data_IF_651819213326
#
_entry.id   IF_651819213326
#
_cell.length_a   1.000
_cell.length_b   1.000
_cell.length_c   1.000
_cell.angle_alpha   90.00
_cell.angle_beta   90.00
_cell.angle_gamma   90.00
#
_symmetry.space_group_name_H-M   'P 1'
#
loop_
_entity.id
_entity.type
_entity.pdbx_description
1 polymer ?
#
# COMPACT_ATOMS: atom_id res chain seq x y z
N UNK A 1 -25.00 -10.21 -9.30
CA UNK A 1 -24.39 -8.98 -8.90
C UNK A 1 -23.73 -9.50 -8.06
N UNK A 2 -22.39 -8.22 -7.55
CA UNK A 2 -21.72 -7.75 -5.95
C UNK A 2 -21.98 -6.45 -5.36
N UNK A 3 -21.53 -6.55 -4.41
CA UNK A 3 -21.28 -4.87 -3.63
C UNK A 3 -20.21 -4.79 -4.04
N UNK A 4 -19.60 -3.71 -3.96
CA UNK A 4 -18.52 -2.86 -3.64
C UNK A 4 -18.09 -1.75 -3.54
N UNK A 5 -16.84 -1.54 -2.28
CA UNK A 5 -16.64 -0.77 -1.43
C UNK A 5 -15.74 -0.06 -2.69
N UNK A 6 -15.70 1.42 -2.76
CA UNK A 6 -15.21 2.12 -4.25
C UNK A 6 -14.73 3.19 -3.21
N UNK A 7 -13.73 3.36 -2.46
CA UNK A 7 -12.63 4.22 -1.64
C UNK A 7 -12.50 5.77 -2.62
N UNK A 8 -12.48 6.61 -1.71
CA UNK A 8 -12.49 8.16 -2.43
C UNK A 8 -11.00 7.93 -3.28
N UNK A 9 -10.59 7.50 -4.79
CA UNK A 9 -10.23 7.53 -5.53
C UNK A 9 -10.92 7.51 -7.13
N UNK A 10 -10.21 6.90 -8.29
CA UNK A 10 -10.25 7.76 -9.40
C UNK A 10 -11.64 6.34 -9.87
N UNK A 11 -11.76 5.10 -9.33
CA UNK A 11 -12.65 4.43 -9.90
C UNK A 11 -14.40 5.10 -8.96
N UNK A 12 -13.92 5.92 -7.79
CA UNK A 12 -14.93 6.06 -6.86
C UNK A 12 -15.59 7.69 -7.37
N UNK A 13 -14.93 8.16 -7.99
CA UNK A 13 -15.03 9.45 -8.58
C UNK A 13 -15.51 9.03 -9.65
N UNK A 14 -15.22 8.73 -10.51
CA UNK A 14 -16.20 7.96 -12.05
C UNK A 14 -17.21 7.40 -11.75
N UNK A 15 -17.64 7.10 -10.81
CA UNK A 15 -18.95 5.75 -10.25
C UNK A 15 -19.46 7.11 -9.70
N UNK A 16 -19.03 7.79 -9.44
CA UNK A 16 -20.44 8.72 -8.47
C UNK A 16 -20.95 9.61 -9.41
N UNK A 17 -19.98 10.32 -10.70
CA UNK A 17 -20.21 11.07 -10.95
C UNK A 17 -20.91 10.79 -12.47
N UNK A 18 -21.07 9.09 -13.17
CA UNK A 18 -21.72 8.70 -13.65
C UNK A 18 -23.25 8.38 -13.15
N UNK A 19 -23.03 8.06 -12.01
CA UNK A 19 -24.08 8.14 -10.86
C UNK A 19 -25.49 8.96 -10.96
N UNK A 20 -24.64 10.11 -10.30
CA UNK A 20 -25.23 11.27 -10.43
C UNK A 20 -25.81 12.38 -12.07
N UNK A 21 -25.28 11.72 -13.24
CA UNK A 21 -25.78 11.90 -14.57
C UNK A 21 -27.02 10.76 -14.83
N UNK A 22 -27.08 9.86 -13.85
CA UNK A 22 -27.94 8.47 -14.22
C UNK A 22 -27.61 7.55 -15.25
N UNK A 23 -26.26 7.33 -15.40
CA UNK A 23 -25.35 6.17 -16.36
C UNK A 23 -24.95 5.28 -14.96
N UNK A 24 -24.41 4.25 -15.95
CA UNK A 24 -23.70 3.34 -15.28
C UNK A 24 -22.25 3.35 -16.13
N UNK A 25 -21.03 2.47 -15.45
CA UNK A 25 -19.81 2.56 -15.71
C UNK A 25 -19.54 1.41 -16.37
N UNK A 26 -19.39 1.06 -17.26
CA UNK A 26 -19.17 -0.48 -18.02
C UNK A 26 -17.60 -0.39 -17.39
N UNK A 27 -17.28 -1.55 -17.07
CA UNK A 27 -15.94 -2.46 -16.63
C UNK A 27 -15.72 -3.52 -16.79
N UNK A 28 -14.60 -4.25 -16.76
CA UNK A 28 -14.38 -5.73 -16.47
C UNK A 28 -13.97 -6.17 -14.92
N UNK A 29 -14.39 -6.97 -14.03
CA UNK A 29 -13.35 -7.99 -13.20
C UNK A 29 -12.97 -9.16 -13.79
N UNK A 30 -11.41 -8.38 -13.43
CA UNK A 30 -10.30 -10.02 -13.72
C UNK A 30 -10.50 -10.64 -12.40
N UNK A 31 -9.98 -12.18 -12.72
CA UNK A 31 -9.46 -13.21 -12.14
C UNK A 31 -8.47 -13.93 -12.58
N UNK A 32 -7.25 -14.09 -11.43
CA UNK A 32 -6.49 -14.83 -11.85
C UNK A 32 -5.62 -14.50 -13.27
N UNK A 33 -5.31 -12.53 -13.12
CA UNK A 33 -4.51 -12.02 -13.97
C UNK A 33 -2.86 -12.38 -13.32
N UNK A 34 -1.93 -12.36 -14.40
CA UNK A 34 -0.28 -11.92 -14.47
C UNK A 34 -0.10 -10.88 -13.07
N UNK A 35 1.09 -11.72 -12.17
CA UNK A 35 1.17 -10.95 -10.68
C UNK A 35 1.93 -9.31 -11.08
N UNK A 36 1.84 -9.18 -12.36
CA UNK A 36 2.41 -7.57 -12.44
C UNK A 36 1.10 -6.84 -12.53
N UNK A 37 0.16 -7.15 -13.02
CA UNK A 37 -1.52 -6.39 -12.76
C UNK A 37 -1.41 -6.24 -11.52
N UNK A 38 -1.67 -7.54 -10.96
CA UNK A 38 -1.93 -7.69 -9.62
C UNK A 38 -1.37 -6.07 -8.63
N UNK A 39 0.22 -6.73 -9.02
CA UNK A 39 0.86 -5.39 -8.46
C UNK A 39 0.99 -3.33 -8.54
N UNK A 40 0.52 -3.41 -10.03
CA UNK A 40 0.15 -2.18 -10.48
C UNK A 40 -1.14 -2.19 -10.25
N UNK A 41 -1.82 -2.83 -9.99
CA UNK A 41 -3.55 -2.25 -9.34
C UNK A 41 -2.72 -1.76 -8.24
N UNK A 42 -2.54 -2.60 -7.20
CA UNK A 42 -2.09 -1.80 -6.28
C UNK A 42 -1.27 -0.67 -6.11
N UNK A 43 -0.93 -0.41 -7.03
CA UNK A 43 0.00 0.83 -6.51
C UNK A 43 -0.95 2.55 -6.46
N UNK A 44 -0.44 3.33 -5.94
CA UNK A 44 -0.81 4.76 -6.42
C UNK A 44 -0.39 5.81 -6.60
N UNK A 45 -0.88 6.40 -7.39
CA UNK A 45 -0.24 7.68 -8.72
C UNK A 45 -0.97 9.02 -8.09
N UNK A 46 -0.66 9.83 -8.38
CA UNK A 46 -0.84 11.14 -8.09
C UNK A 46 -1.34 11.80 -9.57
N UNK A 47 -0.71 11.36 -10.67
CA UNK A 47 -1.17 10.92 -12.01
C UNK A 47 -1.95 10.78 -12.71
N UNK A 48 -3.31 10.88 -13.40
CA UNK A 48 -3.98 9.45 -14.02
C UNK A 48 -3.02 8.91 -15.00
N UNK A 49 -2.52 7.94 -13.98
CA UNK A 49 -1.66 6.86 -14.70
C UNK A 49 -2.53 5.57 -15.38
N UNK A 50 -2.82 4.96 -16.47
CA UNK A 50 -3.13 4.11 -16.76
C UNK A 50 -2.08 2.26 -16.37
N UNK A 51 -2.41 1.94 -15.09
CA UNK A 51 -2.23 0.77 -14.65
C UNK A 51 -1.67 -0.47 -15.14
N UNK A 52 -2.85 -0.60 -16.09
CA UNK A 52 -2.41 -1.62 -17.37
C UNK A 52 -1.09 -1.61 -18.13
N UNK A 53 -0.75 -0.11 -18.30
CA UNK A 53 0.47 0.66 -19.01
C UNK A 53 1.84 -0.15 -17.78
N UNK A 54 1.73 -0.02 -16.72
CA UNK A 54 2.69 0.00 -15.47
C UNK A 54 3.12 -1.14 -16.27
N UNK A 55 1.76 -2.47 -15.76
CA UNK A 55 1.38 -3.80 -15.60
C UNK A 55 2.62 -3.99 -17.04
N UNK A 56 2.23 -3.66 -17.92
CA UNK A 56 2.76 -4.00 -19.27
C UNK A 56 4.72 -4.35 -19.44
N UNK A 57 4.72 -2.67 -18.87
CA UNK A 57 6.12 -2.35 -18.53
C UNK A 57 6.99 -3.55 -17.73
N UNK A 58 6.42 -3.94 -16.61
CA UNK A 58 7.22 -4.88 -15.11
C UNK A 58 6.92 -5.89 -16.26
N UNK A 59 5.83 -6.60 -16.76
CA UNK A 59 5.90 -7.91 -17.23
C UNK A 59 6.89 -8.00 -18.63
N UNK A 60 7.15 -6.84 -19.33
CA UNK A 60 8.16 -6.91 -19.86
C UNK A 60 9.61 -6.90 -19.94
N UNK A 61 9.74 -5.88 -18.88
CA UNK A 61 11.37 -6.62 -17.95
C UNK A 61 11.07 -7.86 -17.17
N UNK A 62 10.21 -8.51 -16.83
CA UNK A 62 10.39 -9.96 -16.23
C UNK A 62 10.81 -10.65 -17.15
N UNK A 63 9.61 -10.91 -18.23
CA UNK A 63 9.01 -11.82 -19.74
C UNK A 63 10.06 -11.95 -20.75
N UNK A 64 10.14 -10.90 -20.91
CA UNK A 64 10.88 -10.20 -22.20
C UNK A 64 10.31 -10.16 -23.69
N UNK A 65 8.69 -10.44 -23.42
CA UNK A 65 7.63 -10.37 -23.74
C UNK A 65 6.49 -9.16 -23.71
N UNK A 66 5.65 -8.53 -24.20
CA UNK A 66 4.79 -7.57 -23.90
C UNK A 66 3.34 -8.35 -23.73
N UNK A 67 3.12 -7.49 -22.44
CA UNK A 67 1.73 -8.04 -21.95
C UNK A 67 0.53 -8.09 -22.84
N UNK A 68 0.15 -9.19 -23.04
CA UNK A 68 -1.53 -9.21 -24.27
C UNK A 68 -2.64 -8.88 -23.58
N UNK A 69 -3.49 -8.34 -24.45
CA UNK A 69 -4.62 -7.94 -24.05
C UNK A 69 -5.76 -8.32 -25.22
N UNK A 70 -6.98 -8.09 -24.69
CA UNK A 70 -7.90 -7.96 -25.41
C UNK A 70 -8.92 -6.89 -25.23
N UNK A 71 -10.17 -6.89 -25.79
CA UNK A 71 -11.03 -5.84 -25.63
C UNK A 71 -12.39 -6.57 -25.44
N UNK A 72 -13.00 -6.68 -24.02
CA UNK A 72 -14.25 -6.91 -24.49
C UNK A 72 -14.97 -6.58 -25.24
N UNK A 73 -16.54 -6.66 -25.27
CA UNK A 73 -17.87 -6.41 -26.35
C UNK A 73 -18.28 -5.17 -25.58
N UNK A 74 -18.04 -5.06 -24.46
CA UNK A 74 -18.64 -3.47 -23.40
C UNK A 74 -17.38 -2.91 -23.69
N UNK A 75 -16.27 -2.83 -24.21
CA UNK A 75 -15.20 -2.03 -25.17
C UNK A 75 -13.88 -1.77 -23.81
N UNK A 76 -14.36 -2.31 -23.08
CA UNK A 76 -12.66 -2.89 -21.72
C UNK A 76 -12.00 -3.66 -22.24
N UNK A 77 -10.39 -2.89 -21.73
CA UNK A 77 -9.53 -3.64 -22.39
C UNK A 77 -9.07 -4.51 -21.11
N UNK A 78 -8.59 -6.01 -20.99
CA UNK A 78 -8.25 -6.97 -20.19
C UNK A 78 -7.22 -7.73 -20.41
N UNK A 79 -6.27 -7.97 -19.75
CA UNK A 79 -4.69 -9.16 -19.70
C UNK A 79 -5.74 -10.44 -20.65
N UNK A 80 -5.55 -10.87 -21.58
CA UNK A 80 -5.67 -11.83 -22.19
C UNK A 80 -5.15 -13.08 -21.86
N UNK A 81 -4.12 -13.23 -20.81
CA UNK A 81 -3.49 -14.35 -20.51
C UNK A 81 -4.55 -14.53 -19.01
N UNK A 82 -5.63 -14.12 -18.76
CA UNK A 82 -6.38 -14.00 -17.14
C UNK A 82 -6.67 -15.08 -17.28
N UNK A 83 -7.58 -15.96 -16.05
CA UNK A 83 -7.96 -17.11 -15.70
C UNK A 83 -9.26 -16.66 -16.01
N UNK A 84 -9.77 -15.55 -15.81
CA UNK A 84 -11.46 -15.09 -15.73
C UNK A 84 -11.36 -13.44 -16.58
N UNK A 85 -12.42 -13.15 -17.28
CA UNK A 85 -12.14 -11.81 -17.25
C UNK A 85 -14.31 -12.09 -17.43
N UNK A 86 -14.55 -10.65 -16.53
CA UNK A 86 -16.15 -10.85 -16.92
C UNK A 86 -16.67 -9.47 -16.86
N UNK A 87 -17.10 -9.29 -18.08
CA UNK A 87 -18.21 -8.14 -18.17
C UNK A 87 -18.79 -8.05 -17.53
N UNK A 88 -18.61 -6.08 -17.01
CA UNK A 88 -19.57 -6.26 -15.62
C UNK A 88 -19.94 -4.58 -16.12
N UNK A 89 -21.07 -3.84 -15.03
CA UNK A 89 -21.39 -2.38 -14.64
C UNK A 89 -21.23 -2.07 -13.56
N UNK A 90 -20.67 -0.97 -13.30
CA UNK A 90 -21.11 -0.29 -11.67
C UNK A 90 -22.58 0.41 -12.42
N UNK A 91 -23.95 0.09 -11.28
CA UNK A 91 -24.60 0.36 -11.79
C UNK A 91 -24.92 1.94 -10.59
N UNK A 92 -25.85 2.92 -11.35
CA UNK A 92 -26.51 3.30 -10.26
C UNK A 92 -27.08 3.29 -8.98
N UNK A 93 -27.49 2.09 -8.57
CA UNK A 93 -28.08 1.34 -7.64
C UNK A 93 -27.15 1.58 -6.31
N UNK A 94 -27.56 0.73 -4.92
CA UNK A 94 -26.85 0.85 -4.02
C UNK A 94 -27.45 -0.56 -2.83
N UNK A 95 -26.29 -0.85 -2.53
CA UNK A 95 -26.75 -2.24 -1.48
C UNK A 95 -25.99 -2.01 -0.45
N UNK A 96 -25.91 -2.87 0.91
CA UNK A 96 -25.58 -2.93 2.09
C UNK A 96 -23.98 -4.06 1.32
N UNK A 97 -23.03 -3.34 1.66
CA UNK A 97 -21.58 -3.54 1.56
C UNK A 97 -21.26 -3.89 2.89
N UNK A 98 -20.24 -5.32 3.15
CA UNK A 98 -19.56 -5.87 4.18
C UNK A 98 -20.84 -6.27 5.49
N UNK A 99 -20.43 -6.73 6.55
CA UNK A 99 -19.26 -6.47 7.03
C UNK A 99 -17.88 -7.26 7.04
N UNK A 100 -17.18 -7.07 6.80
CA UNK A 100 -15.92 -7.61 5.99
C UNK A 100 -14.63 -7.28 6.57
N UNK A 101 -13.11 -8.64 6.77
CA UNK A 101 -11.93 -8.48 7.52
C UNK A 101 -11.44 -7.64 7.20
N UNK A 102 -11.07 -6.06 7.00
CA UNK A 102 -10.03 -5.84 6.72
C UNK A 102 -8.03 -5.48 7.21
N UNK A 103 -7.22 -5.29 6.20
CA UNK A 103 -6.10 -5.51 6.60
C UNK A 103 -5.39 -5.81 7.31
N UNK A 104 -5.60 -5.12 8.31
CA UNK A 104 -5.84 -4.82 10.44
C UNK A 104 -6.69 -5.68 11.15
N UNK A 105 -6.87 -7.04 10.43
CA UNK A 105 -7.92 -8.11 10.89
C UNK A 105 -8.93 -7.39 11.84
N UNK A 106 -9.43 -5.92 11.38
CA UNK A 106 -10.58 -5.99 12.22
C UNK A 106 -11.72 -5.76 11.26
N UNK A 107 -13.11 -5.74 11.98
CA UNK A 107 -14.46 -6.06 11.13
C UNK A 107 -14.53 -4.60 10.73
N UNK A 108 -14.48 -4.54 9.05
CA UNK A 108 -15.26 -2.85 8.32
C UNK A 108 -16.70 -3.07 8.81
N UNK A 109 -17.52 -1.54 9.10
CA UNK A 109 -18.59 -1.61 9.06
C UNK A 109 -19.58 -2.00 7.77
N UNK A 110 -21.00 -1.87 8.05
CA UNK A 110 -21.55 -2.01 6.58
C UNK A 110 -21.79 -0.39 6.35
N UNK A 111 -22.15 -0.51 4.86
CA UNK A 111 -22.26 0.72 3.90
C UNK A 111 -22.88 0.43 3.09
N UNK A 112 -23.70 1.45 2.41
CA UNK A 112 -24.26 1.43 1.63
C UNK A 112 -23.73 1.99 0.23
N UNK A 113 -23.22 0.80 -0.63
CA UNK A 113 -22.04 0.99 -1.66
C UNK A 113 -22.64 0.64 -3.32
N UNK A 114 -21.55 0.59 -4.26
CA UNK A 114 -22.49 0.48 -5.72
C UNK A 114 -22.63 -1.25 -5.77
N UNK A 115 -23.79 -1.04 -6.80
CA UNK A 115 -23.88 -2.50 -7.16
C UNK A 115 -23.07 -3.17 -8.63
N UNK A 116 -22.51 -3.67 -8.65
CA UNK A 116 -22.09 -4.52 -9.96
C UNK A 116 -22.46 -5.66 -10.32
N UNK A 117 -23.42 -4.95 -11.89
CA UNK A 117 -23.89 -6.19 -12.60
C UNK A 117 -22.57 -7.29 -13.39
N UNK A 118 -23.20 -8.20 -13.85
CA UNK A 118 -22.20 -8.82 -14.76
C UNK A 118 -23.20 -9.62 -15.87
N UNK A 119 -22.58 -9.37 -16.92
CA UNK A 119 -23.08 -9.58 -18.31
C UNK A 119 -23.06 -11.11 -18.50
N UNK A 120 -21.85 -11.37 -18.58
CA UNK A 120 -20.78 -11.74 -19.34
C UNK A 120 -19.17 -12.79 -18.60
N UNK A 121 -19.14 -14.07 -18.79
CA UNK A 121 -17.89 -14.69 -18.06
C UNK A 121 -17.20 -15.03 -19.09
N UNK A 122 -16.10 -14.63 -19.12
CA UNK A 122 -14.63 -15.11 -20.26
C UNK A 122 -13.82 -16.16 -19.43
N UNK A 123 -13.44 -17.26 -19.99
CA UNK A 123 -12.76 -17.85 -18.55
C UNK A 123 -11.98 -18.92 -19.69
N UNK A 124 -10.65 -19.38 -19.38
CA UNK A 124 -9.66 -20.66 -19.56
C UNK A 124 -10.70 -21.62 -20.08
N UNK A 125 -9.97 -22.75 -20.75
CA UNK A 125 -10.58 -24.05 -20.49
C UNK A 125 -9.72 -24.60 -18.66
N UNK A 126 -10.55 -25.27 -17.82
CA UNK A 126 -10.06 -25.40 -16.53
C UNK A 126 -9.54 -24.69 -15.57
N UNK A 127 -9.89 -23.47 -15.56
CA UNK A 127 -9.52 -22.31 -15.02
C UNK A 127 -9.32 -22.82 -13.56
N UNK A 128 -8.33 -21.54 -13.33
CA UNK A 128 -8.22 -21.35 -11.61
C UNK A 128 -8.83 -20.08 -10.87
N UNK A 129 -9.34 -20.36 -9.93
CA UNK A 129 -9.82 -19.00 -8.95
C UNK A 129 -8.87 -18.89 -8.68
N UNK A 130 -8.06 -17.17 -8.33
CA UNK A 130 -7.14 -17.09 -7.49
C UNK A 130 -8.25 -16.14 -6.37
N UNK A 131 -8.06 -16.81 -5.20
CA UNK A 131 -8.47 -16.17 -3.84
C UNK A 131 -7.41 -15.36 -3.06
N UNK A 132 -7.71 -14.48 -2.90
CA UNK A 132 -6.75 -13.59 -1.58
C UNK A 132 -7.40 -13.83 -0.47
N UNK A 133 -6.77 -14.36 0.86
CA UNK A 133 -7.30 -14.47 2.09
C UNK A 133 -7.07 -12.80 2.46
N UNK A 134 -7.61 -12.72 3.40
CA UNK A 134 -8.01 -11.20 3.90
C UNK A 134 -6.67 -11.60 5.11
N UNK A 135 -6.20 -10.41 5.66
CA UNK A 135 -4.63 -10.18 6.54
C UNK A 135 -3.48 -10.95 6.06
N UNK A 136 -4.09 -11.96 4.83
CA UNK A 136 -2.77 -12.98 4.42
C UNK A 136 -1.59 -12.32 4.00
N UNK A 137 -0.72 -12.67 3.80
CA UNK A 137 0.55 -12.47 3.70
C UNK A 137 0.91 -11.69 1.83
N UNK A 138 0.16 -12.39 1.27
CA UNK A 138 -0.67 -11.51 -0.27
C UNK A 138 -0.64 -10.19 -0.14
N UNK A 139 -2.25 -10.54 1.04
CA UNK A 139 -2.87 -8.91 1.14
C UNK A 139 -1.71 -8.02 1.61
N UNK A 140 -0.78 -8.18 2.60
CA UNK A 140 -0.26 -7.24 3.21
C UNK A 140 1.19 -7.16 2.17
N UNK A 141 1.26 -7.98 1.27
CA UNK A 141 2.68 -7.63 0.00
C UNK A 141 1.83 -6.75 -0.62
N UNK A 142 1.11 -6.79 -1.32
CA UNK A 142 0.30 -6.38 -2.68
C UNK A 142 -0.32 -4.79 -2.21
N UNK A 143 -0.61 -4.58 -0.64
CA UNK A 143 -0.84 -3.19 -0.35
C UNK A 143 0.21 -2.44 0.36
N UNK A 144 1.68 -3.24 0.97
CA UNK A 144 2.57 -2.64 1.35
C UNK A 144 3.82 -2.02 0.62
N UNK A 145 4.25 -3.46 -0.61
CA UNK A 145 5.27 -3.20 -0.75
C UNK A 145 5.33 -1.76 -2.03
N UNK A 146 4.16 -1.80 -2.78
CA UNK A 146 4.43 -0.18 -3.66
C UNK A 146 4.61 0.71 -2.73
N UNK A 147 4.13 0.99 -1.49
CA UNK A 147 4.81 2.20 -0.64
C UNK A 147 6.41 2.39 -0.13
N UNK A 148 6.97 0.54 -0.17
CA UNK A 148 8.44 1.00 0.42
C UNK A 148 9.68 1.89 -0.32
N UNK A 149 8.81 1.48 -1.78
CA UNK A 149 9.50 2.82 -3.07
C UNK A 149 9.52 3.92 -3.24
N UNK A 150 8.08 4.67 -2.65
CA UNK A 150 7.36 5.81 -2.21
C UNK A 150 8.13 6.38 -1.30
N UNK A 151 8.62 5.96 0.01
CA UNK A 151 8.98 6.04 1.27
C UNK A 151 10.67 6.33 1.08
N UNK A 152 10.72 5.59 0.34
CA UNK A 152 12.30 5.41 -0.33
C UNK A 152 12.85 6.36 -1.22
N UNK A 153 12.19 7.10 -2.05
CA UNK A 153 12.33 8.25 -2.58
C UNK A 153 12.06 8.94 -2.28
N UNK A 154 11.16 9.00 -1.31
CA UNK A 154 10.83 10.54 -0.41
C UNK A 154 12.18 10.82 0.05
N UNK A 155 12.59 10.06 1.23
CA UNK A 155 14.08 9.88 2.02
C UNK A 155 15.03 10.75 1.15
N UNK A 156 15.05 9.66 0.13
CA UNK A 156 16.41 9.51 -0.89
C UNK A 156 16.90 11.30 -0.74
N UNK A 157 15.38 12.13 -0.94
CA UNK A 157 15.75 13.21 -1.34
C UNK A 157 16.50 14.22 -0.41
N UNK A 158 16.28 13.89 1.03
CA UNK A 158 16.82 14.57 2.07
C UNK A 158 18.29 13.96 2.47
N UNK A 159 18.15 12.78 2.41
CA UNK A 159 19.24 11.97 3.63
C UNK A 159 19.30 10.68 2.36
N UNK A 160 20.71 9.66 2.56
CA UNK A 160 21.10 8.63 1.47
C UNK A 160 20.20 8.01 2.51
N UNK A 161 18.86 7.35 1.55
CA UNK A 161 18.32 6.03 1.91
C UNK A 161 18.68 4.77 1.71
N UNK A 162 18.60 3.82 2.25
CA UNK A 162 19.28 2.61 1.68
C UNK A 162 17.91 1.73 1.19
N UNK A 163 17.36 1.56 2.16
CA UNK A 163 16.26 0.34 2.25
C UNK A 163 14.87 1.50 3.34
N UNK A 164 13.70 0.53 2.60
CA UNK A 164 12.38 0.34 3.73
C UNK A 164 11.55 -0.52 3.64
N UNK A 165 11.23 -1.06 4.65
CA UNK A 165 10.74 -2.13 5.51
C UNK A 165 9.29 -1.66 5.74
N UNK A 166 8.09 -2.47 5.09
CA UNK A 166 6.81 -2.44 5.78
C UNK A 166 6.94 -3.52 6.87
N UNK A 167 6.28 -2.90 8.10
CA UNK A 167 6.50 -4.12 9.32
C UNK A 167 5.19 -4.72 8.94
N UNK A 168 5.63 -6.30 9.46
CA UNK A 168 4.30 -7.37 9.47
C UNK A 168 3.23 -6.82 10.41
N UNK A 169 4.49 -6.45 11.85
CA UNK A 169 2.99 -5.52 12.92
C UNK A 169 2.43 -4.39 12.83
N UNK A 170 2.80 -3.71 11.95
CA UNK A 170 2.21 -2.57 10.86
C UNK A 170 1.17 -3.20 10.18
N UNK A 171 0.88 -4.47 10.23
CA UNK A 171 0.23 -5.08 9.19
C UNK A 171 0.55 -4.43 7.20
N UNK A 172 1.52 -4.46 7.46
CA UNK A 172 2.43 -4.08 6.04
C UNK A 172 1.66 -2.78 5.74
N UNK A 173 1.32 -1.29 6.78
CA UNK A 173 0.92 -0.57 6.16
C UNK A 173 1.16 0.81 7.07
N UNK A 174 0.79 0.47 8.12
CA UNK A 174 0.53 1.39 9.54
C UNK A 174 1.86 1.79 10.41
N UNK A 175 3.32 0.97 9.83
CA UNK A 175 4.63 1.00 10.20
C UNK A 175 5.71 0.79 9.36
N UNK A 176 6.65 1.45 9.17
CA UNK A 176 7.73 0.89 8.44
C UNK A 176 9.02 1.62 9.34
N UNK A 177 9.83 0.53 8.61
CA UNK A 177 11.54 0.78 9.13
C UNK A 177 12.15 1.31 7.96
N UNK A 178 12.96 2.39 8.40
CA UNK A 178 13.66 3.29 7.10
C UNK A 178 15.12 3.13 7.38
N UNK A 179 16.18 2.36 6.73
CA UNK A 179 17.42 2.44 6.59
C UNK A 179 18.11 3.44 6.13
N UNK A 180 18.57 4.29 6.62
CA UNK A 180 19.79 5.32 5.95
C UNK A 180 21.48 5.59 6.31
N UNK A 181 22.21 5.98 6.26
CA UNK A 181 23.36 6.51 5.95
C UNK A 181 23.31 7.89 6.78
N UNK A 182 23.29 8.06 8.17
CA UNK A 182 23.58 9.39 8.72
C UNK A 182 25.01 10.29 8.27
N UNK A 183 24.86 10.99 7.84
CA UNK A 183 26.31 11.71 7.34
C UNK A 183 26.63 13.42 8.44
N UNK A 184 25.61 14.18 8.65
CA UNK A 184 24.94 14.85 9.57
C UNK A 184 24.02 14.32 10.74
N UNK A 185 24.15 15.12 12.03
CA UNK A 185 23.55 15.07 13.22
C UNK A 185 22.23 15.67 12.75
N UNK A 186 21.06 14.97 13.03
CA UNK A 186 19.75 15.43 12.67
C UNK A 186 19.01 14.19 11.42
N UNK A 187 20.18 13.99 10.38
CA UNK A 187 19.75 13.17 9.00
C UNK A 187 18.33 12.18 9.51
N UNK A 188 18.15 11.40 10.61
CA UNK A 188 17.23 10.65 11.04
C UNK A 188 16.15 11.23 11.67
N UNK A 189 16.28 12.38 11.37
CA UNK A 189 14.98 13.38 11.93
C UNK A 189 13.87 14.00 10.69
N UNK A 190 14.90 14.16 10.46
CA UNK A 190 14.93 14.74 8.72
C UNK A 190 14.08 13.16 7.23
N UNK A 191 14.81 12.47 7.93
CA UNK A 191 14.30 10.92 7.29
C UNK A 191 12.73 10.43 7.70
N UNK A 192 12.94 10.85 9.25
CA UNK A 192 11.18 10.65 9.73
C UNK A 192 10.15 11.25 8.72
N UNK A 193 10.57 13.07 9.13
CA UNK A 193 9.57 13.46 8.01
C UNK A 193 9.20 13.27 6.96
N UNK A 194 10.36 12.86 5.80
CA UNK A 194 10.55 12.65 4.82
C UNK A 194 9.72 11.23 4.37
N UNK A 195 9.69 10.05 5.24
CA UNK A 195 9.19 9.08 5.39
C UNK A 195 7.25 8.93 5.68
N UNK A 196 6.85 10.57 6.56
CA UNK A 196 5.63 10.83 6.43
C UNK A 196 5.01 10.94 4.98
N UNK A 197 5.55 12.01 4.71
CA UNK A 197 5.22 13.03 3.32
C UNK A 197 5.23 11.52 2.20
N UNK A 198 6.56 10.68 1.84
CA UNK A 198 6.58 9.52 0.76
C UNK A 198 5.23 8.33 1.46
N UNK A 199 4.72 8.38 2.76
CA UNK A 199 3.51 7.33 2.85
C UNK A 199 2.55 8.62 4.34
N UNK A 200 1.31 9.04 3.82
CA UNK A 200 0.74 10.10 4.56
C UNK A 200 -0.01 9.48 5.47
N UNK A 201 -0.39 8.19 5.01
CA UNK A 201 -1.39 7.15 5.97
C UNK A 201 -0.94 6.78 7.09
N UNK A 202 0.79 6.65 6.94
CA UNK A 202 1.21 5.38 7.84
C UNK A 202 1.05 6.16 9.15
N UNK A 203 1.77 5.61 10.43
CA UNK A 203 1.09 5.75 11.90
C UNK A 203 2.55 6.15 12.60
N UNK A 204 3.46 5.14 12.21
CA UNK A 204 5.18 5.11 12.54
C UNK A 204 6.07 5.04 11.84
N UNK A 205 7.27 5.70 11.94
CA UNK A 205 8.27 5.20 11.13
C UNK A 205 9.68 4.86 12.52
N UNK A 206 10.09 3.81 12.19
CA UNK A 206 11.80 3.48 12.78
C UNK A 206 12.55 4.04 11.92
N UNK A 207 13.70 4.53 12.05
CA UNK A 207 15.03 5.52 11.03
C UNK A 207 16.18 4.70 11.78
N UNK A 208 16.70 3.45 11.05
CA UNK A 208 18.17 2.94 11.75
C UNK A 208 19.33 3.37 10.93
N UNK A 209 20.31 2.79 11.50
CA UNK A 209 21.77 2.47 10.91
C UNK A 209 21.33 1.46 9.48
N UNK A 210 22.77 1.02 8.78
CA UNK A 210 22.80 0.23 7.98
C UNK A 210 23.24 -0.94 8.35
N UNK A 211 23.29 -1.45 9.59
CA UNK A 211 23.98 -2.68 10.09
C UNK A 211 22.66 -3.44 11.00
N UNK A 212 21.21 -2.86 10.76
CA UNK A 212 20.28 -3.21 11.66
C UNK A 212 19.32 -3.97 10.30
N UNK A 213 19.06 -4.92 10.57
CA UNK A 213 18.48 -6.03 9.99
C UNK A 213 17.02 -5.12 9.71
N UNK A 214 16.39 -4.75 8.93
CA UNK A 214 15.13 -4.13 9.47
C UNK A 214 14.00 -5.25 8.85
N UNK A 215 14.01 -5.99 8.54
CA UNK A 215 13.38 -7.17 8.43
C UNK A 215 13.48 -8.05 9.84
N UNK A 216 14.11 -8.10 10.57
CA UNK A 216 14.19 -8.80 12.16
C UNK A 216 13.17 -7.70 12.65
N UNK A 217 12.37 -8.08 13.51
CA UNK A 217 12.06 -6.83 14.33
C UNK A 217 12.70 -7.24 15.60
N UNK A 218 13.22 -8.14 16.50
CA UNK A 218 13.86 -7.66 17.39
C UNK A 218 15.37 -7.46 17.23
N UNK A 219 15.99 -7.24 15.90
CA UNK A 219 16.95 -6.38 15.78
C UNK A 219 16.71 -4.61 15.68
N UNK A 220 15.77 -4.29 15.13
CA UNK A 220 14.80 -3.04 15.20
C UNK A 220 14.65 -2.37 16.63
N UNK A 221 13.98 -3.61 17.29
CA UNK A 221 13.50 -3.38 18.90
C UNK A 221 15.14 -2.97 19.56
N UNK A 222 16.03 -3.98 19.30
CA UNK A 222 17.04 -3.65 19.81
C UNK A 222 17.90 -2.69 19.55
N UNK A 223 18.29 -1.98 18.38
CA UNK A 223 18.49 -0.47 18.03
C UNK A 223 17.54 0.87 18.88
N UNK A 224 16.50 0.37 19.10
CA UNK A 224 15.47 1.03 19.64
C UNK A 224 15.93 1.18 21.20
N UNK A 225 16.52 -0.12 22.08
CA UNK A 225 16.71 -0.24 23.33
C UNK A 225 18.19 0.06 23.67
N UNK A 226 19.04 0.46 22.47
CA UNK A 226 20.40 0.83 22.53
C UNK A 226 20.27 2.18 22.03
N UNK A 227 20.70 2.39 21.25
CA UNK A 227 20.81 3.45 20.17
C UNK A 227 19.67 4.87 20.37
N UNK A 228 18.48 5.15 20.33
CA UNK A 228 17.27 5.76 21.00
C UNK A 228 17.23 6.31 22.41
N UNK A 229 17.02 7.50 22.75
CA UNK A 229 16.72 8.04 24.15
C UNK A 229 15.25 8.86 24.01
N UNK A 230 14.29 8.23 24.15
CA UNK A 230 13.16 8.77 23.76
C UNK A 230 12.50 10.32 24.17
N UNK A 231 12.93 10.87 24.50
CA UNK A 231 12.85 12.56 25.42
C UNK A 231 13.89 13.29 23.78
N UNK A 232 14.24 12.56 23.36
CA UNK A 232 15.57 13.67 22.53
C UNK A 232 14.83 13.03 20.99
N UNK A 233 15.04 11.90 21.04
CA UNK A 233 14.88 11.43 19.60
C UNK A 233 14.06 10.91 18.98
N UNK A 234 12.45 11.15 18.99
CA UNK A 234 11.16 11.12 18.98
C UNK A 234 10.34 12.03 18.48
N UNK A 235 9.94 12.17 17.55
CA UNK A 235 9.15 13.19 16.74
C UNK A 235 7.48 12.44 17.21
N UNK A 236 6.68 13.39 17.78
CA UNK A 236 5.36 13.26 17.77
C UNK A 236 4.66 13.95 17.26
N UNK A 237 3.82 13.62 16.28
CA UNK A 237 3.16 14.99 15.12
C UNK A 237 0.93 14.41 15.53
N UNK A 238 0.55 15.87 16.37
CA UNK A 238 -0.85 15.06 16.90
C UNK A 238 -1.98 15.76 16.11
N UNK A 239 -2.90 15.30 15.66
CA UNK A 239 -4.07 15.76 15.11
C UNK A 239 -3.78 15.51 13.65
N UNK A 240 -3.15 14.51 13.30
CA UNK A 240 -2.68 14.02 11.56
C UNK A 240 -4.16 13.50 10.95
N UNK A 241 -3.76 13.86 9.55
CA UNK A 241 -4.94 12.63 9.12
C UNK A 241 -4.05 11.09 8.71
N UNK A 242 -4.71 10.27 8.85
CA UNK A 242 -4.12 8.94 9.31
C UNK A 242 -4.89 7.90 7.84
N UNK A 243 -4.57 6.28 8.58
CA UNK A 243 -5.31 5.29 7.42
C UNK A 243 -6.75 5.89 8.26
N UNK A 244 -7.97 5.25 7.58
CA UNK A 244 -9.34 5.10 7.93
C UNK A 244 -9.13 3.57 8.36
N UNK A 245 -8.27 2.44 8.54
CA UNK A 245 -7.93 1.84 9.05
C UNK A 245 -7.89 1.39 9.98
N UNK A 246 -7.30 2.20 10.85
CA UNK A 246 -6.63 2.31 12.19
C UNK A 246 -7.78 2.45 13.21
N UNK A 247 -8.35 1.48 13.68
CA UNK A 247 -9.53 1.81 14.78
C UNK A 247 -9.13 2.37 15.62
N UNK A 248 -7.87 3.06 15.98
CA UNK A 248 -7.66 4.12 17.04
C UNK A 248 -7.72 5.58 16.72
N UNK A 249 -8.00 6.18 15.49
CA UNK A 249 -8.20 7.39 15.19
C UNK A 249 -9.95 7.91 15.75
N UNK A 250 -9.65 8.71 16.16
CA UNK A 250 -10.16 9.99 16.65
C UNK A 250 -12.01 9.84 15.25
N UNK A 251 -12.98 10.24 16.14
CA UNK A 251 -14.27 10.08 15.02
C UNK A 251 -14.33 11.44 13.65
N UNK A 252 -12.87 11.93 13.95
CA UNK A 252 -12.42 13.21 12.86
C UNK A 252 -11.74 12.59 11.88
N UNK A 253 -11.63 11.37 11.97
CA UNK A 253 -10.47 10.84 10.87
C UNK A 253 -9.55 10.80 11.33
N UNK A 254 -8.74 11.88 12.48
CA UNK A 254 -7.35 11.77 12.78
C UNK A 254 -6.78 10.80 13.75
N UNK A 255 -5.94 11.05 13.98
CA UNK A 255 -4.72 10.08 14.71
C UNK A 255 -3.26 10.69 14.65
N UNK A 256 -2.59 10.51 15.86
CA UNK A 256 -1.21 10.91 16.31
C UNK A 256 -0.27 10.08 15.85
N UNK A 257 0.91 9.94 15.22
CA UNK A 257 1.97 9.86 14.41
C UNK A 257 3.16 9.85 15.28
N UNK A 258 3.74 8.96 15.34
CA UNK A 258 5.37 8.17 15.64
C UNK A 258 6.29 8.20 14.93
N UNK A 259 7.41 8.66 14.93
CA UNK A 259 8.97 8.85 14.32
C UNK A 259 9.60 8.48 15.31
N UNK A 260 10.77 7.81 15.27
CA UNK A 260 11.89 7.09 16.58
C UNK A 260 13.51 7.13 15.29
N UNK A 261 14.44 8.17 15.72
CA UNK A 261 15.21 8.01 14.92
C UNK A 261 16.37 7.44 16.40
N UNK A 262 16.99 6.26 15.75
CA UNK A 262 17.26 4.96 16.57
C UNK A 262 18.96 4.71 15.69
N UNK A 263 19.11 6.03 15.04
CA UNK A 263 20.56 5.93 14.66
C UNK A 263 21.90 6.25 15.46
N UNK A 264 23.00 5.95 14.92
CA UNK A 264 24.14 6.55 15.97
C UNK A 264 24.55 8.12 15.21
N UNK A 265 24.74 8.92 16.64
CA UNK A 265 25.71 10.34 15.99
C UNK A 265 26.51 10.11 14.90
N UNK A 266 26.47 10.44 13.54
CA UNK A 266 27.81 10.53 12.57
C UNK A 266 29.07 11.04 13.60
N UNK A 267 30.01 9.61 13.01
CA UNK A 267 31.23 9.88 13.69
C UNK A 267 31.54 9.59 15.36
N UNK A 268 30.68 9.21 16.15
CA UNK A 268 30.57 8.62 17.30
C UNK A 268 31.04 6.68 17.09
N UNK A 269 31.63 6.45 18.18
CA UNK A 269 32.51 5.22 18.14
C UNK A 269 31.45 4.43 18.40
N UNK A 270 31.58 3.36 17.83
CA UNK A 270 30.16 2.52 17.29
C UNK A 270 30.51 1.25 18.61
N UNK A 271 31.64 0.73 18.91
CA UNK A 271 31.88 -0.12 19.37
C UNK A 271 30.77 -0.57 20.55
N UNK A 272 30.76 0.22 21.38
CA UNK A 272 29.69 0.70 22.29
C UNK A 272 28.00 -0.49 21.84
N UNK A 273 28.04 -0.08 20.71
CA UNK A 273 26.79 -0.31 19.96
C UNK A 273 26.53 -1.46 18.86
N UNK A 274 27.59 -2.14 18.94
CA UNK A 274 27.75 -3.45 18.29
C UNK A 274 26.84 -4.45 18.77
N UNK A 275 26.31 -5.54 18.20
CA UNK A 275 25.77 -6.73 18.73
C UNK A 275 25.75 -7.86 17.83
N UNK A 276 26.40 -8.90 18.95
CA UNK A 276 26.32 -10.32 18.08
C UNK A 276 25.65 -11.15 18.25
N UNK A 277 24.47 -10.90 18.44
CA UNK A 277 23.45 -11.61 18.66
C UNK A 277 22.69 -11.71 17.40
#
# INVERSE_FOLDING_TARGET
>A
HTVARLVPRHLRTISSEAAEAGEDVPIAVVNGADPTVLLAAAMSFSDYVDELTVASSLHLRLHGSPLKVVILPNGVMVPADAEYAMEARITTERDDEGPYVDITGTVDDIRQEHVIEYECVHHRIDPIFHALIPTGIEHRTLMGMPRAPTIKNSVSKVVECVDVHMTDGGCGWLSSVVQIVPKNTGDGMLAIEAAFRGHPSMKQVVVVDTDIDISDPKRVEWALMTRWQPDKDTIILSGQRGSSLDPSRTEDGVTSKIGMDATLTPGSDKSPFESVL
#
